data_IF_699612197478
#
_entry.id   IF_699612197478
#
_cell.length_a   1.000
_cell.length_b   1.000
_cell.length_c   1.000
_cell.angle_alpha   90.00
_cell.angle_beta   90.00
_cell.angle_gamma   90.00
#
_symmetry.space_group_name_H-M   'P 1'
#
loop_
_entity.id
_entity.type
_entity.pdbx_description
1 polymer ?
#
# COMPACT_ATOMS: atom_id res chain seq x y z
N UNK A 1 11.87 22.93 -20.20
CA UNK A 1 11.50 24.11 -19.63
C UNK A 1 11.95 23.66 -18.10
N UNK A 2 12.76 24.39 -17.74
CA UNK A 2 13.43 23.90 -16.64
C UNK A 2 12.42 25.31 -15.26
N UNK A 3 11.67 24.46 -14.54
CA UNK A 3 10.99 24.60 -13.11
C UNK A 3 11.80 24.80 -12.27
N UNK A 4 11.78 25.88 -11.27
CA UNK A 4 12.67 26.12 -10.08
C UNK A 4 11.30 24.87 -9.23
N UNK A 5 12.21 24.61 -7.99
CA UNK A 5 11.48 23.12 -7.55
C UNK A 5 10.67 24.15 -6.77
N UNK A 6 10.75 25.29 -5.84
CA UNK A 6 9.63 25.92 -5.62
C UNK A 6 8.40 26.73 -6.29
N UNK A 7 8.92 27.06 -7.97
CA UNK A 7 7.74 27.08 -8.36
C UNK A 7 6.40 25.77 -9.10
N UNK A 8 7.22 24.86 -9.24
CA UNK A 8 6.24 23.16 -9.49
C UNK A 8 5.64 23.43 -7.73
N UNK A 9 6.08 23.54 -7.10
CA UNK A 9 5.67 23.10 -5.54
C UNK A 9 4.61 24.56 -5.80
N UNK A 10 4.74 25.62 -5.94
CA UNK A 10 3.53 26.52 -5.92
C UNK A 10 2.37 26.46 -6.90
N UNK A 11 2.42 25.47 -8.03
CA UNK A 11 1.35 25.20 -8.72
C UNK A 11 0.91 23.90 -8.38
N UNK A 12 1.79 22.95 -7.56
CA UNK A 12 0.92 21.93 -6.92
C UNK A 12 0.34 22.16 -5.65
N UNK A 13 0.65 23.59 -5.03
CA UNK A 13 -0.45 24.07 -3.79
C UNK A 13 -1.72 24.81 -4.42
N UNK A 14 -1.53 25.13 -5.72
CA UNK A 14 -3.08 25.65 -5.99
C UNK A 14 -3.89 25.04 -6.45
N UNK A 15 -3.67 23.59 -6.69
CA UNK A 15 -4.45 22.61 -7.26
C UNK A 15 -5.73 22.20 -6.41
N UNK A 16 -7.04 22.57 -6.92
CA UNK A 16 -8.32 22.97 -6.49
C UNK A 16 -8.83 21.06 -5.17
N UNK A 17 -8.23 19.78 -6.27
CA UNK A 17 -8.87 18.98 -5.86
C UNK A 17 -7.88 18.39 -4.49
N UNK A 18 -8.11 17.86 -2.82
CA UNK A 18 -7.29 16.85 -2.73
C UNK A 18 -7.81 15.88 -2.72
N UNK A 19 -7.02 14.70 -1.84
CA UNK A 19 -7.26 12.93 -1.44
C UNK A 19 -8.53 12.76 -0.55
N UNK A 20 -8.48 13.96 0.30
CA UNK A 20 -9.97 14.16 1.24
C UNK A 20 -10.96 14.26 0.37
N UNK A 21 -10.71 14.80 -0.24
CA UNK A 21 -12.17 15.03 -0.91
C UNK A 21 -12.70 14.03 -1.91
N UNK A 22 -11.95 13.61 -2.10
CA UNK A 22 -11.88 11.92 -2.99
C UNK A 22 -12.28 10.65 -2.16
N UNK A 23 -11.93 10.90 -0.99
CA UNK A 23 -11.31 9.64 -0.02
C UNK A 23 -12.96 9.97 0.65
N UNK A 24 -13.91 8.52 0.57
CA UNK A 24 -14.71 8.04 1.99
C UNK A 24 -14.05 8.48 3.29
N UNK A 25 -12.95 7.76 3.99
CA UNK A 25 -11.94 7.98 4.75
C UNK A 25 -10.84 8.05 4.49
N UNK A 26 -9.92 8.33 5.45
CA UNK A 26 -8.35 8.85 5.47
C UNK A 26 -8.18 8.38 6.99
N UNK A 27 -7.56 7.25 7.50
CA UNK A 27 -7.74 7.22 8.80
C UNK A 27 -6.15 6.49 9.21
N UNK A 28 -5.51 6.46 10.21
CA UNK A 28 -4.02 5.83 11.00
C UNK A 28 -4.34 4.19 10.95
N UNK A 29 -3.16 3.71 11.92
CA UNK A 29 -3.14 2.11 12.06
C UNK A 29 -3.44 1.76 13.42
N UNK A 30 -3.43 0.85 13.17
CA UNK A 30 -3.62 0.41 14.98
C UNK A 30 -2.88 0.80 15.89
N UNK A 31 -2.97 1.13 17.06
CA UNK A 31 -1.71 1.03 18.49
C UNK A 31 -2.44 0.32 19.44
N UNK A 32 -1.11 -0.35 20.10
CA UNK A 32 -1.61 -0.90 21.29
C UNK A 32 -0.27 -1.14 22.58
N UNK A 33 -0.71 -0.99 23.27
CA UNK A 33 0.36 -1.14 24.57
C UNK A 33 1.04 -2.23 24.73
N UNK A 34 0.48 -3.65 23.86
CA UNK A 34 1.40 -4.74 23.86
C UNK A 34 1.94 -5.08 22.66
N UNK A 35 2.62 -4.33 21.57
CA UNK A 35 2.65 -4.91 20.65
C UNK A 35 3.30 -6.15 20.42
N UNK A 36 3.75 -6.68 20.86
CA UNK A 36 4.87 -7.68 20.68
C UNK A 36 3.82 -9.17 21.20
N UNK A 37 2.69 -8.99 22.04
CA UNK A 37 1.69 -9.56 22.21
C UNK A 37 0.77 -10.26 21.20
N UNK A 38 0.49 -8.88 20.29
CA UNK A 38 -0.08 -9.51 18.34
C UNK A 38 0.55 -9.66 17.70
N UNK A 39 1.78 -9.14 17.35
CA UNK A 39 2.51 -9.56 16.35
C UNK A 39 3.37 -10.47 16.68
N UNK A 40 2.84 -11.33 15.04
CA UNK A 40 3.71 -12.79 15.16
C UNK A 40 4.39 -12.53 13.90
N UNK A 41 5.40 -13.75 13.97
CA UNK A 41 5.94 -13.97 12.84
C UNK A 41 5.75 -15.66 12.64
N UNK A 42 6.30 -15.53 11.09
CA UNK A 42 5.71 -16.74 10.51
C UNK A 42 6.84 -17.07 10.14
N UNK A 43 7.02 -18.67 10.52
CA UNK A 43 8.70 -19.77 11.14
C UNK A 43 9.11 -20.14 9.41
N UNK A 44 10.13 -19.59 8.80
CA UNK A 44 10.50 -20.29 7.70
C UNK A 44 9.96 -21.66 7.35
N UNK A 45 9.28 -21.76 5.80
CA UNK A 45 9.43 -23.10 5.55
C UNK A 45 7.98 -23.53 6.24
N UNK A 46 7.58 -23.13 6.81
CA UNK A 46 5.55 -23.37 7.48
C UNK A 46 4.89 -23.24 6.57
N UNK A 47 4.33 -24.51 6.29
CA UNK A 47 2.66 -24.81 5.82
C UNK A 47 1.77 -24.53 6.03
N UNK A 48 1.72 -24.33 7.55
CA UNK A 48 0.63 -24.18 8.32
C UNK A 48 0.41 -22.62 9.05
N UNK A 49 -1.13 -23.01 8.06
CA UNK A 49 -1.69 -21.62 9.07
C UNK A 49 -2.11 -21.05 10.04
N UNK A 50 -1.22 -22.24 11.09
CA UNK A 50 -1.98 -21.97 12.54
C UNK A 50 -0.56 -21.71 13.49
N UNK A 51 0.69 -22.16 13.09
CA UNK A 51 1.80 -22.13 13.67
C UNK A 51 2.48 -20.69 13.57
N UNK A 52 3.15 -20.09 14.41
CA UNK A 52 4.05 -18.88 14.52
C UNK A 52 4.84 -18.33 15.47
N UNK A 53 5.81 -17.60 15.66
CA UNK A 53 6.38 -17.52 16.45
C UNK A 53 6.06 -16.54 17.08
N UNK A 54 5.90 -16.19 18.41
CA UNK A 54 5.64 -15.09 19.26
C UNK A 54 6.65 -14.05 19.92
N UNK A 55 7.04 -13.39 19.37
CA UNK A 55 7.95 -12.45 19.34
C UNK A 55 8.27 -11.74 21.05
N UNK A 56 7.17 -11.53 22.00
CA UNK A 56 7.45 -11.03 23.42
C UNK A 56 8.11 -12.61 23.77
N UNK A 57 7.51 -13.78 23.71
CA UNK A 57 7.54 -15.15 24.56
C UNK A 57 8.57 -15.84 23.95
N UNK A 58 9.20 -15.13 22.60
CA UNK A 58 10.56 -15.98 21.94
C UNK A 58 10.39 -17.88 21.77
N UNK A 59 9.18 -17.98 21.42
CA UNK A 59 8.87 -19.65 21.48
C UNK A 59 7.31 -19.43 20.39
N UNK A 60 7.76 -20.64 19.67
CA UNK A 60 6.13 -21.08 18.67
C UNK A 60 5.00 -21.14 19.57
N UNK A 61 3.75 -21.03 18.81
CA UNK A 61 2.50 -20.62 19.40
C UNK A 61 1.64 -21.08 18.24
N UNK A 62 0.78 -21.75 18.74
CA UNK A 62 -0.59 -22.60 17.73
C UNK A 62 -1.79 -21.53 17.69
N UNK A 63 -2.41 -21.00 16.74
CA UNK A 63 -3.22 -19.96 17.10
C UNK A 63 -4.53 -20.44 16.42
N UNK A 64 -5.84 -20.21 16.59
CA UNK A 64 -6.99 -19.89 15.88
C UNK A 64 -6.67 -18.61 14.68
N UNK A 65 -6.90 -19.74 13.05
CA UNK A 65 -6.35 -18.16 12.06
C UNK A 65 -6.92 -17.29 11.73
N UNK A 66 -8.35 -17.45 12.55
CA UNK A 66 -9.86 -16.80 12.46
C UNK A 66 -9.50 -15.24 13.07
N UNK A 67 -8.03 -14.94 13.79
CA UNK A 67 -7.77 -14.01 14.72
C UNK A 67 -6.99 -13.55 14.02
N UNK A 68 -6.44 -14.17 12.96
CA UNK A 68 -4.59 -13.84 12.54
C UNK A 68 -4.99 -12.79 11.28
N UNK A 69 -4.37 -11.68 10.94
CA UNK A 69 -4.65 -11.11 9.57
C UNK A 69 -3.24 -10.62 9.04
N UNK A 70 -3.19 -10.56 7.88
CA UNK A 70 -2.13 -9.92 7.04
C UNK A 70 -1.70 -8.77 8.01
N UNK A 71 -0.20 -8.17 8.20
CA UNK A 71 0.24 -7.58 8.53
C UNK A 71 1.45 -6.55 7.69
N UNK A 72 1.33 -5.43 7.88
CA UNK A 72 2.35 -4.16 7.18
C UNK A 72 3.09 -3.48 8.19
N UNK A 73 4.30 -3.86 8.44
CA UNK A 73 5.11 -2.67 9.03
C UNK A 73 5.70 -1.66 8.49
N UNK A 74 5.32 -0.61 8.86
CA UNK A 74 6.27 0.40 8.28
C UNK A 74 7.68 0.39 7.75
N UNK A 75 8.04 -0.50 8.65
CA UNK A 75 10.07 -0.88 8.09
C UNK A 75 9.60 -1.27 6.58
N UNK A 76 8.93 -1.91 6.10
CA UNK A 76 9.02 -1.93 4.55
C UNK A 76 8.24 -1.33 3.84
N UNK A 77 8.90 -0.58 3.25
CA UNK A 77 7.95 0.16 2.29
C UNK A 77 8.08 -0.39 0.58
N UNK A 78 6.29 -0.41 0.50
CA UNK A 78 6.09 -1.58 -0.46
C UNK A 78 5.25 -0.61 -1.50
N UNK A 79 5.80 -1.10 -3.14
CA UNK A 79 5.04 0.13 -3.96
C UNK A 79 3.59 -1.24 -4.90
N UNK A 80 2.83 -0.38 -5.03
CA UNK A 80 1.94 -0.70 -5.58
C UNK A 80 1.08 -2.05 -4.91
N UNK A 81 1.56 -2.87 -4.87
CA UNK A 81 1.69 -4.40 -4.15
C UNK A 81 1.90 -4.57 -2.56
N UNK A 82 1.67 -5.83 -1.59
CA UNK A 82 1.93 -5.67 -0.79
C UNK A 82 2.98 -7.16 -0.59
N UNK A 83 4.20 -6.90 0.11
CA UNK A 83 5.22 -8.09 -0.30
C UNK A 83 4.79 -8.88 1.32
N UNK A 84 4.56 -10.51 0.62
CA UNK A 84 4.17 -10.95 1.84
C UNK A 84 5.19 -11.01 3.19
N UNK A 85 4.43 -9.78 3.98
CA UNK A 85 5.22 -10.16 5.18
C UNK A 85 5.38 -11.17 6.34
N UNK A 86 6.53 -11.18 6.76
CA UNK A 86 7.15 -12.12 7.84
C UNK A 86 6.18 -12.45 9.07
N UNK A 87 5.64 -11.31 9.02
CA UNK A 87 4.58 -11.27 10.12
C UNK A 87 3.06 -11.11 10.45
N UNK A 88 2.39 -11.61 10.99
CA UNK A 88 0.81 -11.44 10.94
C UNK A 88 0.59 -10.49 12.51
N UNK A 89 -0.87 -10.18 12.27
CA UNK A 89 -1.60 -9.52 13.78
C UNK A 89 -2.36 -10.72 13.99
N UNK A 90 -2.29 -10.78 15.45
CA UNK A 90 -3.66 -11.01 15.86
C UNK A 90 -4.76 -10.12 16.24
N UNK A 91 -5.83 -10.30 15.94
CA UNK A 91 -6.58 -9.35 16.34
C UNK A 91 -7.75 -9.57 16.97
N UNK A 92 -8.09 -10.09 18.43
CA UNK A 92 -9.46 -10.92 18.91
C UNK A 92 -10.60 -9.40 18.94
N UNK A 93 -10.78 -9.51 17.89
CA UNK A 93 -12.14 -8.80 17.59
C UNK A 93 -13.22 -9.69 16.85
N UNK A 94 -14.26 -9.31 16.93
CA UNK A 94 -15.63 -9.33 16.05
C UNK A 94 -16.07 -8.66 15.10
N UNK A 95 -15.93 -8.34 14.05
CA UNK A 95 -16.24 -7.78 12.93
C UNK A 95 -18.10 -8.12 12.36
N UNK A 96 -19.02 -6.98 12.81
CA UNK A 96 -20.06 -7.13 12.60
C UNK A 96 -20.80 -6.10 11.14
N UNK A 97 -21.30 -6.71 10.36
CA UNK A 97 -21.67 -5.92 9.59
C UNK A 97 -23.00 -5.18 9.81
N UNK A 98 -22.53 -3.31 9.44
CA UNK A 98 -23.68 -2.50 9.93
C UNK A 98 -24.08 -1.72 8.70
N UNK A 99 -24.47 -1.99 7.71
CA UNK A 99 -24.76 -1.53 6.73
C UNK A 99 -23.12 -1.69 6.27
N UNK A 100 -23.17 -0.38 5.71
CA UNK A 100 -22.14 -0.07 4.32
C UNK A 100 -20.61 -0.10 5.78
N UNK A 101 -20.49 -0.43 7.06
CA UNK A 101 -19.29 -0.02 7.88
C UNK A 101 -19.34 -1.23 8.85
N UNK A 102 -18.18 -1.78 8.95
CA UNK A 102 -18.17 -3.31 10.11
C UNK A 102 -18.07 -2.44 11.48
N UNK A 103 -18.49 -2.96 12.10
CA UNK A 103 -18.23 -2.82 13.91
C UNK A 103 -17.69 -3.75 14.34
N UNK A 104 -16.47 -3.11 14.38
CA UNK A 104 -15.41 -4.05 15.17
C UNK A 104 -15.36 -3.94 16.85
N UNK A 105 -16.05 -5.32 17.44
CA UNK A 105 -16.09 -5.79 19.18
C UNK A 105 -15.04 -6.53 19.61
N UNK A 106 -14.54 -5.69 20.84
CA UNK A 106 -13.24 -6.56 21.39
C UNK A 106 -14.25 -7.90 21.38
N UNK A 107 -13.19 -9.24 21.49
CA UNK A 107 -14.25 -10.51 22.24
C UNK A 107 -13.82 -10.18 23.57
N UNK A 108 -14.76 -10.47 24.81
CA UNK A 108 -14.90 -10.82 25.95
C UNK A 108 -14.04 -11.81 26.70
N UNK A 109 -13.28 -11.82 27.23
CA UNK A 109 -12.55 -12.95 27.74
C UNK A 109 -12.81 -14.11 27.86
N UNK A 110 -14.03 -14.30 28.84
CA UNK A 110 -15.20 -15.54 28.54
C UNK A 110 -15.41 -16.24 27.19
N UNK A 111 -15.84 -15.15 26.36
CA UNK A 111 -16.06 -15.49 25.16
C UNK A 111 -14.57 -15.92 24.51
N UNK A 112 -13.13 -15.69 24.41
CA UNK A 112 -11.98 -15.81 23.77
C UNK A 112 -11.88 -16.74 24.32
N UNK A 113 -11.76 -17.15 25.73
CA UNK A 113 -11.67 -18.66 26.24
C UNK A 113 -12.28 -19.77 26.02
N UNK A 114 -13.52 -19.55 25.60
CA UNK A 114 -14.55 -20.90 24.98
C UNK A 114 -14.58 -20.81 23.64
N UNK A 115 -13.96 -20.10 22.85
CA UNK A 115 -14.11 -19.73 21.62
C UNK A 115 -12.90 -20.19 20.90
N UNK A 116 -11.80 -19.44 21.76
CA UNK A 116 -10.80 -19.09 20.64
C UNK A 116 -9.38 -19.65 21.80
N UNK A 117 -9.44 -21.08 22.82
CA UNK A 117 -8.45 -21.18 23.91
C UNK A 117 -7.50 -20.69 23.73
N UNK A 118 -6.83 -21.03 22.60
CA UNK A 118 -5.19 -20.76 22.07
C UNK A 118 -4.84 -19.84 22.60
N UNK A 119 -5.79 -18.53 21.81
CA UNK A 119 -5.26 -17.20 22.10
C UNK A 119 -5.88 -17.00 23.46
N UNK A 120 -6.64 -17.19 23.93
CA UNK A 120 -6.73 -16.96 25.70
C UNK A 120 -5.50 -17.45 26.62
N UNK A 121 -5.15 -18.57 26.31
CA UNK A 121 -3.70 -19.46 26.70
C UNK A 121 -2.72 -18.14 26.54
N UNK A 122 -2.41 -18.09 25.42
CA UNK A 122 -1.10 -17.31 24.96
C UNK A 122 -1.11 -15.89 25.78
N UNK A 123 -2.78 -15.31 25.53
CA UNK A 123 -2.14 -13.77 26.21
C UNK A 123 -2.41 -14.07 27.60
N UNK A 124 -2.89 -14.97 28.48
CA UNK A 124 -2.83 -15.26 29.76
C UNK A 124 -1.01 -15.90 30.04
N UNK A 125 -0.74 -16.71 29.50
CA UNK A 125 0.94 -16.27 29.32
C UNK A 125 1.63 -15.74 29.76
N UNK A 126 1.51 -14.72 28.29
CA UNK A 126 1.95 -13.32 28.22
C UNK A 126 2.04 -12.39 29.72
N UNK A 127 0.53 -12.11 29.94
CA UNK A 127 0.52 -11.71 31.46
C UNK A 127 1.09 -12.39 32.06
N UNK A 128 1.31 -13.18 32.43
CA UNK A 128 2.16 -14.20 33.59
C UNK A 128 3.43 -13.63 33.56
N UNK A 129 4.35 -13.62 32.44
CA UNK A 129 5.37 -13.30 32.54
C UNK A 129 5.81 -11.83 32.17
N UNK A 130 4.91 -10.90 31.83
CA UNK A 130 5.81 -9.16 32.18
C UNK A 130 4.74 -8.93 33.24
N UNK A 131 3.99 -9.24 33.34
CA UNK A 131 2.98 -8.75 34.19
C UNK A 131 3.35 -8.97 36.03
N UNK A 132 3.90 -10.20 35.59
CA UNK A 132 3.79 -11.22 37.13
C UNK A 132 2.72 -11.45 37.54
N UNK A 133 1.51 -11.42 36.56
CA UNK A 133 -0.04 -11.43 37.08
C UNK A 133 -0.81 -12.66 36.56
N UNK A 134 -0.54 -13.92 37.57
CA UNK A 134 -1.22 -15.21 36.87
C UNK A 134 -3.11 -15.26 37.24
N UNK A 135 -3.77 -13.78 37.49
CA UNK A 135 -4.41 -14.03 37.53
C UNK A 135 -5.58 -14.24 36.51
N UNK A 136 -6.70 -14.66 36.44
CA UNK A 136 -7.42 -14.74 35.14
C UNK A 136 -7.66 -13.18 34.44
N UNK A 137 -7.74 -13.48 33.24
CA UNK A 137 -8.30 -12.29 32.49
C UNK A 137 -9.76 -11.80 32.86
N UNK A 138 -9.47 -10.45 33.47
CA UNK A 138 -10.75 -9.28 34.16
C UNK A 138 -11.40 -8.83 32.79
N UNK A 139 -10.23 -8.10 32.10
CA UNK A 139 -10.45 -6.98 31.32
C UNK A 139 -10.29 -7.46 30.07
N UNK A 140 -10.95 -7.33 28.82
CA UNK A 140 -10.54 -6.94 27.55
C UNK A 140 -9.46 -5.88 27.11
N UNK A 141 -9.35 -5.04 28.04
CA UNK A 141 -7.97 -4.18 28.20
C UNK A 141 -6.72 -4.23 27.51
N UNK A 142 -6.29 -5.50 28.29
CA UNK A 142 -5.02 -5.81 27.94
C UNK A 142 -4.71 -6.77 26.65
N UNK A 143 -5.27 -6.59 25.94
CA UNK A 143 -4.99 -7.20 24.35
C UNK A 143 -6.30 -6.54 23.53
N UNK A 144 -6.38 -5.26 23.82
CA UNK A 144 -7.52 -4.45 22.99
C UNK A 144 -6.07 -3.19 22.15
N UNK A 145 -6.60 -3.11 21.21
CA UNK A 145 -5.76 -2.51 20.57
C UNK A 145 -6.85 -1.11 20.21
N UNK A 146 -6.01 0.24 19.99
CA UNK A 146 -6.91 1.44 19.60
C UNK A 146 -6.85 1.42 17.82
N UNK A 147 -7.25 2.52 17.37
CA UNK A 147 -7.52 2.65 15.92
C UNK A 147 -8.97 2.40 15.09
N UNK A 148 -10.00 2.54 16.12
CA UNK A 148 -11.28 2.39 15.27
C UNK A 148 -11.62 2.25 14.09
N UNK A 149 -11.57 3.07 13.01
CA UNK A 149 -11.68 3.23 12.07
C UNK A 149 -11.07 2.10 10.82
N UNK A 150 -9.58 1.81 11.64
CA UNK A 150 -8.85 0.54 10.98
C UNK A 150 -10.19 -0.53 10.53
N UNK A 151 -10.26 -1.10 12.36
CA UNK A 151 -11.16 -2.19 12.56
C UNK A 151 -12.93 -1.86 11.97
N UNK A 152 -13.25 -0.83 11.26
CA UNK A 152 -14.62 -0.16 10.82
C UNK A 152 -14.16 -0.16 9.17
N UNK A 153 -13.15 -0.39 8.66
CA UNK A 153 -12.78 -0.75 7.23
C UNK A 153 -12.01 -1.99 6.64
N UNK A 154 -12.07 -2.95 7.76
CA UNK A 154 -10.82 -3.89 7.73
C UNK A 154 -11.95 -5.06 6.72
N UNK A 155 -11.24 -5.99 5.82
CA UNK A 155 -12.10 -6.33 4.44
C UNK A 155 -12.92 -5.49 3.54
N UNK A 156 -12.38 -3.90 3.93
CA UNK A 156 -13.08 -3.24 2.88
C UNK A 156 -11.99 -2.40 1.57
N UNK A 157 -11.31 -2.95 0.51
CA UNK A 157 -10.63 -2.29 -0.16
C UNK A 157 -10.26 -0.99 0.19
N UNK A 158 -8.80 -0.90 0.34
CA UNK A 158 -8.12 0.38 0.90
C UNK A 158 -6.76 0.39 0.28
N UNK A 159 -6.07 1.75 -0.04
CA UNK A 159 -4.81 1.95 -0.26
C UNK A 159 -3.66 2.29 1.42
N UNK A 160 -2.96 1.35 1.34
CA UNK A 160 -2.27 1.72 2.55
C UNK A 160 -1.00 2.64 2.13
N UNK A 161 -0.67 3.38 2.78
CA UNK A 161 0.46 4.50 2.41
C UNK A 161 1.70 4.67 3.91
N UNK A 162 2.59 3.98 3.57
CA UNK A 162 3.41 3.76 4.76
C UNK A 162 4.60 4.93 4.43
N UNK A 163 5.29 5.51 5.45
CA UNK A 163 6.60 5.99 5.49
C UNK A 163 8.02 5.38 5.83
N UNK A 164 8.50 5.01 4.49
CA UNK A 164 9.69 4.27 5.06
C UNK A 164 10.97 5.72 4.33
N UNK A 165 11.47 5.52 3.65
CA UNK A 165 12.52 6.33 3.17
C UNK A 165 12.29 7.37 2.48
N UNK A 166 11.11 7.03 1.35
CA UNK A 166 10.03 8.01 0.85
C UNK A 166 8.39 7.36 1.14
N UNK A 167 7.29 8.09 0.66
CA UNK A 167 6.19 8.08 0.61
C UNK A 167 6.30 6.86 -0.40
N UNK A 168 5.08 5.55 0.28
CA UNK A 168 4.75 4.86 -0.77
C UNK A 168 3.61 4.01 -0.15
N UNK A 169 2.75 3.05 -1.38
CA UNK A 169 1.45 3.06 -1.21
C UNK A 169 1.36 1.88 -1.89
N UNK A 170 0.82 0.84 -1.29
CA UNK A 170 -0.21 -0.61 -2.08
C UNK A 170 -1.58 -0.46 -1.82
N UNK A 171 -2.21 -0.77 -3.02
CA UNK A 171 -3.69 -1.05 -2.92
C UNK A 171 -3.74 -2.29 -2.84
N UNK A 172 -4.58 -2.31 -1.22
CA UNK A 172 -4.81 -3.89 -0.41
C UNK A 172 -7.00 -4.24 -1.15
N UNK A 173 -6.29 -4.49 -2.41
CA UNK A 173 -7.55 -5.04 -2.95
C UNK A 173 -8.71 -5.98 -1.83
N UNK A 174 -8.23 -6.85 -0.87
CA UNK A 174 -8.70 -7.67 -0.18
C UNK A 174 -9.60 -6.90 0.76
N UNK A 175 -8.68 -5.75 1.41
CA UNK A 175 -9.04 -4.84 2.31
C UNK A 175 -8.45 -5.46 4.05
N UNK A 176 -7.97 -6.57 3.57
CA UNK A 176 -7.67 -7.21 5.03
C UNK A 176 -6.57 -7.17 5.90
N UNK A 177 -5.66 -6.60 5.00
CA UNK A 177 -4.58 -6.07 5.52
C UNK A 177 -4.37 -5.08 6.97
N UNK A 178 -3.89 -5.31 8.39
CA UNK A 178 -3.65 -3.96 9.46
C UNK A 178 -2.56 -3.81 9.25
N UNK A 179 -2.39 -2.41 9.64
CA UNK A 179 -0.94 -2.48 9.77
C UNK A 179 -1.11 -0.75 10.87
N UNK A 180 0.17 -0.56 11.60
CA UNK A 180 0.55 0.39 12.93
C UNK A 180 0.84 1.66 12.57
N UNK A 181 2.12 1.80 11.43
CA UNK A 181 2.52 3.03 10.76
C UNK A 181 1.76 3.43 9.41
N UNK A 182 1.59 4.59 9.25
CA UNK A 182 1.02 5.52 7.93
C UNK A 182 -0.41 5.52 7.86
N UNK A 183 -0.87 5.39 6.84
CA UNK A 183 -2.61 5.93 6.67
C UNK A 183 -3.05 4.82 5.80
N UNK A 184 -4.79 4.72 6.29
CA UNK A 184 -5.24 3.53 5.19
C UNK A 184 -5.95 4.73 4.78
N UNK A 185 -6.50 4.68 3.50
CA UNK A 185 -7.10 5.37 2.11
C UNK A 185 -7.98 4.94 1.74
N UNK A 186 -9.33 4.97 1.84
CA UNK A 186 -10.51 4.69 1.65
C UNK A 186 -11.60 5.23 0.19
N UNK A 187 -11.45 5.06 -0.84
CA UNK A 187 -11.91 6.15 -1.92
C UNK A 187 -13.52 5.80 -1.58
N UNK A 188 -14.46 6.91 -2.35
CA UNK A 188 -15.91 6.78 -2.48
C UNK A 188 -16.11 6.39 -3.74
N UNK A 189 -15.11 6.17 -5.10
CA UNK A 189 -15.17 5.59 -6.18
C UNK A 189 -14.04 4.49 -6.43
N UNK A 190 -14.24 3.59 -6.57
CA UNK A 190 -13.60 2.25 -5.98
C UNK A 190 -12.56 2.04 -7.77
N UNK A 191 -13.06 2.29 -8.47
CA UNK A 191 -12.34 2.12 -10.09
C UNK A 191 -11.47 3.11 -9.80
N UNK A 192 -11.00 4.41 -8.99
CA UNK A 192 -10.02 5.44 -9.21
C UNK A 192 -8.93 4.35 -8.19
N UNK A 193 -9.18 3.77 -7.92
CA UNK A 193 -7.83 3.12 -6.44
C UNK A 193 -6.25 2.27 -7.50
N UNK A 194 -6.53 2.35 -8.77
CA UNK A 194 -5.14 2.05 -9.43
C UNK A 194 -4.57 3.58 -9.91
N UNK A 195 -5.38 4.25 -9.90
CA UNK A 195 -5.30 5.59 -10.48
C UNK A 195 -4.48 6.41 -9.21
N UNK A 196 -5.13 6.05 -8.37
CA UNK A 196 -4.99 6.98 -7.04
C UNK A 196 -3.35 6.78 -6.20
N UNK A 197 -3.32 4.69 -6.31
CA UNK A 197 -2.01 4.59 -6.15
C UNK A 197 -0.85 5.00 -7.17
N UNK A 198 -1.02 4.70 -8.30
CA UNK A 198 -0.06 5.19 -9.26
C UNK A 198 0.53 6.38 -8.95
N UNK A 199 -0.56 7.81 -8.61
CA UNK A 199 0.13 9.32 -8.23
C UNK A 199 0.47 8.97 -6.66
N UNK A 200 0.41 8.69 -5.69
CA UNK A 200 0.86 7.81 -4.25
C UNK A 200 2.74 7.40 -4.91
N UNK A 201 2.33 6.76 -5.71
CA UNK A 201 3.83 6.38 -6.14
C UNK A 201 4.92 6.90 -7.32
N UNK A 202 3.97 8.55 -7.48
CA UNK A 202 4.55 8.96 -8.32
C UNK A 202 5.77 9.91 -8.03
N UNK A 203 6.29 10.70 -9.31
CA UNK A 203 7.10 11.66 -8.67
C UNK A 203 6.66 13.16 -8.15
N UNK A 204 5.11 13.13 -8.04
CA UNK A 204 4.31 13.83 -7.75
C UNK A 204 4.65 13.94 -5.99
N UNK A 205 4.38 12.69 -5.60
CA UNK A 205 4.51 11.99 -4.58
C UNK A 205 5.63 12.34 -3.83
N UNK A 206 6.44 12.85 -4.32
CA UNK A 206 8.11 12.83 -3.75
C UNK A 206 8.18 14.62 -3.46
N UNK A 207 7.69 15.18 -4.17
CA UNK A 207 7.44 16.87 -3.93
C UNK A 207 6.46 17.30 -2.76
N UNK A 208 5.21 15.96 -2.31
CA UNK A 208 4.58 16.23 -1.18
C UNK A 208 4.89 16.74 0.17
N UNK A 209 6.46 16.56 0.80
CA UNK A 209 6.82 16.98 2.17
C UNK A 209 6.90 18.53 1.57
N UNK A 210 7.92 19.07 0.61
CA UNK A 210 7.71 20.14 0.18
C UNK A 210 6.66 21.75 -0.06
N UNK A 211 5.41 20.59 -0.57
CA UNK A 211 4.24 21.07 -0.31
C UNK A 211 3.68 21.21 1.31
N UNK A 212 3.62 20.29 2.01
CA UNK A 212 3.47 19.98 3.27
C UNK A 212 4.31 21.39 4.09
N UNK A 213 5.89 21.78 3.78
CA UNK A 213 6.47 22.42 4.65
C UNK A 213 5.87 24.09 3.85
N UNK A 214 5.41 24.35 2.74
CA UNK A 214 5.11 25.88 2.18
C UNK A 214 3.61 26.15 2.79
N UNK A 215 3.26 24.76 3.28
CA UNK A 215 2.01 24.97 3.87
C UNK A 215 1.85 25.37 5.46
N UNK A 216 3.26 25.21 5.80
CA UNK A 216 3.47 25.12 7.50
C UNK A 216 2.93 24.23 8.27
N UNK A 217 2.91 22.82 7.99
CA UNK A 217 2.28 21.53 8.36
C UNK A 217 3.38 20.45 8.27
N UNK A 218 3.63 21.01 9.81
CA UNK A 218 4.95 19.89 10.36
C UNK A 218 4.37 19.03 11.24
N UNK A 219 4.09 17.76 10.05
CA UNK A 219 4.37 16.11 10.66
C UNK A 219 4.70 15.23 10.03
N UNK A 220 4.54 13.78 10.45
CA UNK A 220 4.98 12.91 9.62
C UNK A 220 4.19 12.83 7.99
N UNK A 221 4.53 12.75 6.87
CA UNK A 221 3.90 13.01 5.62
C UNK A 221 2.86 12.20 5.52
N UNK A 222 2.76 10.90 5.87
CA UNK A 222 1.54 10.06 5.58
C UNK A 222 0.66 10.20 7.22
N UNK A 223 0.76 11.47 7.68
CA UNK A 223 -0.66 11.25 8.59
C UNK A 223 -1.54 11.51 8.09
N UNK A 224 -2.86 10.76 8.71
CA UNK A 224 -4.16 11.06 7.76
C UNK A 224 -4.57 12.34 7.97
N UNK A 225 -4.32 13.70 8.80
CA UNK A 225 -4.72 14.46 8.54
C UNK A 225 -3.43 15.51 7.68
N UNK A 226 -2.24 15.01 7.21
CA UNK A 226 -1.50 15.44 6.14
C UNK A 226 -2.14 14.89 4.92
N UNK A 227 -2.28 13.72 4.73
CA UNK A 227 -2.71 12.80 3.61
C UNK A 227 -4.21 13.54 3.15
N UNK A 228 -4.61 13.99 3.56
CA UNK A 228 -5.98 14.54 3.17
C UNK A 228 -5.72 15.82 2.29
N UNK A 229 -4.66 16.50 2.46
CA UNK A 229 -3.83 17.81 1.62
C UNK A 229 -3.43 17.15 0.77
N UNK A 230 -2.75 15.96 0.75
CA UNK A 230 -2.56 15.34 -1.00
C UNK A 230 -3.24 15.88 -1.90
N UNK A 231 -2.23 16.74 -2.77
CA UNK A 231 -3.20 17.46 -4.47
C UNK A 231 -3.26 16.19 -5.06
N UNK A 232 -4.79 15.68 -5.69
CA UNK A 232 -5.11 14.95 -6.41
C UNK A 232 -5.30 15.70 -8.14
N UNK A 233 -5.02 15.30 -9.00
CA UNK A 233 -5.44 15.89 -10.70
C UNK A 233 -6.08 14.20 -10.93
N UNK A 234 -6.84 14.65 -12.08
CA UNK A 234 -7.36 13.64 -13.10
C UNK A 234 -7.43 13.98 -14.11
N UNK A 235 -6.48 13.86 -15.26
CA UNK A 235 -6.19 14.09 -16.75
C UNK A 235 -7.85 14.16 -16.78
N UNK A 236 -8.13 15.62 -17.99
CA UNK A 236 -9.46 15.87 -18.51
C UNK A 236 -9.36 14.73 -19.56
N UNK A 237 -9.01 13.90 -20.74
CA UNK A 237 -8.74 12.99 -21.23
C UNK A 237 -9.11 11.55 -20.64
N UNK A 238 -9.89 10.77 -20.80
CA UNK A 238 -10.46 9.74 -20.06
C UNK A 238 -9.34 8.43 -20.85
N UNK A 239 -8.80 8.27 -21.84
CA UNK A 239 -7.43 7.47 -22.35
C UNK A 239 -6.63 7.69 -21.38
N UNK A 240 -6.25 8.75 -21.04
CA UNK A 240 -4.85 8.99 -20.43
C UNK A 240 -5.02 8.43 -18.63
N UNK A 241 -6.35 8.67 -18.37
CA UNK A 241 -7.13 8.27 -16.89
C UNK A 241 -6.71 6.56 -16.85
N UNK A 242 -7.23 5.90 -18.29
CA UNK A 242 -7.38 4.36 -18.29
C UNK A 242 -5.97 3.78 -18.92
N UNK A 243 -5.21 4.61 -19.27
CA UNK A 243 -3.40 4.04 -19.51
C UNK A 243 -2.99 3.85 -18.51
N UNK A 244 -2.68 5.22 -17.28
CA UNK A 244 -2.48 5.26 -15.68
C UNK A 244 -2.79 3.89 -14.91
N UNK A 245 -4.21 3.64 -14.89
CA UNK A 245 -4.90 2.96 -14.43
C UNK A 245 -4.57 1.21 -14.44
N UNK A 246 -4.73 0.84 -16.13
CA UNK A 246 -4.08 0.02 -16.65
C UNK A 246 -2.63 -0.28 -16.35
N UNK A 247 -1.65 0.66 -16.25
CA UNK A 247 -0.17 0.32 -16.02
C UNK A 247 0.20 0.19 -14.41
N UNK A 248 -1.05 0.85 -13.48
CA UNK A 248 -0.70 0.52 -12.60
C UNK A 248 -1.05 -0.90 -11.78
N UNK A 249 -2.19 -1.24 -12.47
CA UNK A 249 -2.53 -3.10 -12.39
C UNK A 249 -1.96 -3.68 -13.12
N UNK A 250 -0.50 -3.38 -14.16
CA UNK A 250 0.80 -3.93 -14.58
C UNK A 250 1.80 -4.42 -13.13
N UNK A 251 1.69 -2.98 -12.78
CA UNK A 251 2.86 -2.75 -11.48
C UNK A 251 2.84 -3.06 -10.62
N UNK A 252 1.02 -3.20 -9.57
CA UNK A 252 0.43 -4.73 -8.78
C UNK A 252 1.37 -5.90 -9.51
N UNK A 253 0.97 -6.21 -10.60
CA UNK A 253 1.27 -7.58 -10.62
C UNK A 253 2.98 -8.06 -10.57
N UNK A 254 3.28 -7.09 -11.19
CA UNK A 254 5.26 -6.93 -11.35
C UNK A 254 5.94 -7.18 -10.31
N UNK A 255 5.34 -5.94 -9.28
CA UNK A 255 5.89 -6.00 -7.39
C UNK A 255 5.58 -7.51 -6.80
N UNK A 256 4.16 -8.11 -7.32
CA UNK A 256 4.12 -9.00 -6.67
C UNK A 256 4.65 -10.38 -6.69
N UNK A 257 5.10 -10.51 -8.08
CA UNK A 257 5.96 -11.57 -8.51
C UNK A 257 7.54 -11.62 -8.09
N UNK A 258 7.84 -9.50 -7.99
CA UNK A 258 9.35 -9.44 -7.56
C UNK A 258 9.48 -9.54 -6.09
N UNK A 259 8.13 -9.67 -4.83
CA UNK A 259 8.01 -9.92 -3.52
C UNK A 259 7.78 -11.60 -3.33
N UNK A 260 7.49 -12.11 -4.25
CA UNK A 260 7.49 -13.65 -4.36
C UNK A 260 8.83 -14.22 -4.83
N UNK A 261 9.55 -13.59 -5.64
CA UNK A 261 10.91 -13.99 -6.29
C UNK A 261 11.81 -13.95 -4.83
N UNK A 262 11.49 -12.79 -3.71
CA UNK A 262 12.33 -12.56 -2.71
C UNK A 262 13.81 -12.37 -3.46
N UNK A 263 14.98 -12.87 -2.36
CA UNK A 263 16.36 -12.18 -2.87
C UNK A 263 17.09 -13.05 -4.40
N UNK A 264 16.14 -13.61 -5.12
CA UNK A 264 16.15 -14.24 -6.27
C UNK A 264 15.71 -13.50 -7.71
N UNK A 265 15.08 -12.04 -7.06
CA UNK A 265 14.61 -11.50 -8.57
C UNK A 265 15.42 -11.29 -9.63
N UNK A 266 15.33 -11.71 -10.76
CA UNK A 266 16.07 -11.95 -11.81
C UNK A 266 16.04 -10.46 -12.42
N UNK A 267 17.17 -9.49 -12.57
CA UNK A 267 17.42 -8.26 -13.23
C UNK A 267 16.40 -7.94 -14.26
N UNK A 268 16.07 -9.06 -15.09
CA UNK A 268 15.04 -8.50 -16.27
C UNK A 268 13.63 -7.62 -15.67
N UNK A 269 13.47 -8.26 -14.69
CA UNK A 269 12.02 -8.30 -14.11
C UNK A 269 11.92 -6.75 -13.39
N UNK A 270 12.84 -6.10 -12.24
CA UNK A 270 13.37 -5.08 -12.03
C UNK A 270 13.60 -4.08 -13.26
N UNK A 271 14.18 -4.38 -14.86
CA UNK A 271 14.38 -4.01 -15.71
C UNK A 271 12.47 -3.32 -16.25
N UNK A 272 11.99 -4.62 -15.86
CA UNK A 272 10.70 -4.30 -16.50
C UNK A 272 9.47 -3.57 -15.89
N UNK A 273 9.43 -3.55 -14.28
CA UNK A 273 8.95 -3.10 -13.66
C UNK A 273 9.62 -1.53 -13.31
N UNK A 274 10.68 -1.30 -13.99
CA UNK A 274 10.72 -0.19 -13.95
C UNK A 274 10.49 0.88 -15.28
N UNK A 275 10.76 -0.04 -16.44
CA UNK A 275 9.84 0.20 -17.47
C UNK A 275 8.40 1.15 -17.74
N UNK A 276 7.83 0.21 -16.81
CA UNK A 276 6.60 0.79 -16.43
C UNK A 276 5.85 1.47 -15.53
N UNK A 277 6.85 1.62 -14.18
CA UNK A 277 7.17 2.62 -13.18
C UNK A 277 7.25 4.05 -14.25
N UNK A 278 7.93 4.59 -14.68
CA UNK A 278 8.94 5.61 -15.99
C UNK A 278 7.42 5.66 -16.36
N UNK A 279 6.93 5.36 -17.34
CA UNK A 279 5.65 5.39 -17.97
C UNK A 279 4.51 5.67 -17.13
N UNK A 280 4.72 5.08 -16.45
CA UNK A 280 2.81 5.78 -15.06
C UNK A 280 3.51 7.10 -14.52
N UNK A 281 4.71 7.48 -14.30
CA UNK A 281 5.11 8.62 -13.71
C UNK A 281 5.12 9.44 -14.84
N UNK A 282 5.25 9.49 -16.52
CA UNK A 282 5.51 10.00 -17.18
C UNK A 282 4.17 10.98 -17.57
N UNK A 283 3.20 9.66 -17.26
CA UNK A 283 1.37 10.31 -17.78
C UNK A 283 0.95 10.68 -16.48
N UNK A 284 1.53 10.44 -15.12
CA UNK A 284 0.77 11.17 -14.03
C UNK A 284 1.33 12.96 -13.85
N UNK A 285 2.80 12.84 -14.50
CA UNK A 285 3.49 14.12 -14.33
C UNK A 285 2.63 15.27 -15.59
N UNK A 286 2.33 14.34 -16.82
CA UNK A 286 1.76 15.11 -17.83
C UNK A 286 0.14 15.03 -17.44
N UNK A 287 -0.53 14.85 -16.76
CA UNK A 287 -1.64 15.37 -15.79
C UNK A 287 -1.67 16.67 -14.76
N UNK A 288 -0.85 16.48 -14.40
CA UNK A 288 -0.13 17.74 -13.16
C UNK A 288 -0.15 19.00 -14.15
N UNK A 289 0.81 18.97 -15.02
CA UNK A 289 1.38 19.83 -15.46
C UNK A 289 1.04 20.67 -16.91
N UNK A 290 0.31 19.49 -17.53
CA UNK A 290 -0.10 19.58 -19.13
C UNK A 290 0.95 19.77 -19.68
N UNK A 291 2.48 19.11 -19.97
CA UNK A 291 3.54 19.64 -20.06
C UNK A 291 3.55 18.81 -21.69
N UNK A 292 2.45 18.12 -21.95
CA UNK A 292 2.37 17.06 -23.31
C UNK A 292 3.39 16.21 -23.60
N UNK A 293 2.76 15.11 -23.64
CA UNK A 293 3.65 13.40 -23.81
C UNK A 293 3.91 14.08 -24.94
N UNK A 294 4.94 13.47 -26.13
CA UNK A 294 5.26 13.32 -27.43
C UNK A 294 3.70 12.58 -27.81
N UNK A 295 3.02 12.73 -28.67
CA UNK A 295 1.95 12.17 -29.44
C UNK A 295 2.33 10.79 -30.06
N UNK A 296 3.88 10.78 -30.63
CA UNK A 296 3.84 9.13 -30.83
C UNK A 296 4.15 8.28 -30.15
N UNK A 297 4.39 8.83 -28.78
CA UNK A 297 4.64 8.15 -27.38
C UNK A 297 3.75 7.67 -27.10
N UNK A 298 2.57 8.86 -26.97
CA UNK A 298 1.06 8.53 -26.40
C UNK A 298 0.28 7.59 -27.82
N UNK A 299 0.39 7.77 -28.84
CA UNK A 299 -0.06 6.75 -30.12
C UNK A 299 0.49 5.37 -29.64
N UNK A 300 1.93 5.02 -29.42
CA UNK A 300 2.35 3.62 -28.89
C UNK A 300 1.63 2.95 -27.76
N UNK A 301 1.75 3.76 -26.86
CA UNK A 301 0.72 3.70 -25.51
C UNK A 301 -0.32 3.12 -25.55
N UNK A 302 -1.43 3.88 -26.61
CA UNK A 302 -2.75 3.40 -26.57
C UNK A 302 -2.59 2.20 -27.75
N UNK A 303 -1.64 1.89 -28.43
CA UNK A 303 -2.04 0.47 -29.20
C UNK A 303 -1.68 -0.84 -28.80
N UNK A 304 -0.94 -0.49 -27.49
CA UNK A 304 -0.11 -1.81 -26.67
C UNK A 304 -0.49 -1.62 -25.68
N UNK A 305 -1.11 -0.62 -24.97
CA UNK A 305 -1.36 -1.11 -23.57
C UNK A 305 -2.51 -0.98 -23.10
N UNK A 306 -3.32 -2.08 -22.92
CA UNK A 306 -4.66 -2.69 -22.92
C UNK A 306 -5.33 -3.39 -21.92
N UNK A 307 -6.57 -2.71 -20.83
CA UNK A 307 -7.24 -3.64 -19.62
C UNK A 307 -6.44 -5.41 -20.08
N UNK A 308 -5.91 -6.05 -19.12
CA UNK A 308 -5.88 -7.42 -18.95
C UNK A 308 -7.19 -8.34 -18.91
N UNK A 309 -7.46 -9.43 -20.23
CA UNK A 309 -8.87 -9.75 -19.92
C UNK A 309 -8.69 -10.86 -19.24
N UNK A 310 -7.84 -11.42 -18.44
CA UNK A 310 -7.83 -12.28 -17.21
C UNK A 310 -7.56 -11.83 -16.00
N UNK A 311 -7.87 -12.57 -14.76
CA UNK A 311 -7.48 -12.72 -13.95
C UNK A 311 -6.39 -12.38 -13.31
N UNK A 312 -5.75 -11.74 -13.18
CA UNK A 312 -3.60 -11.03 -12.45
C UNK A 312 -3.78 -11.73 -11.17
N UNK A 313 -4.73 -11.87 -10.78
CA UNK A 313 -4.26 -12.81 -9.12
C UNK A 313 -4.61 -14.57 -9.37
N UNK A 314 -4.77 -14.96 -10.66
CA UNK A 314 -4.72 -16.37 -11.08
C UNK A 314 -4.15 -17.07 -11.89
N UNK A 315 -3.91 -16.00 -13.10
CA UNK A 315 -3.34 -16.70 -13.85
C UNK A 315 -1.49 -17.07 -13.88
N UNK A 316 -1.07 -17.93 -14.90
CA UNK A 316 -0.11 -18.82 -14.72
C UNK A 316 1.04 -17.43 -15.15
N UNK A 317 1.89 -16.84 -13.96
CA UNK A 317 2.52 -15.90 -14.17
C UNK A 317 3.23 -15.74 -15.34
N UNK A 318 3.93 -16.78 -15.73
CA UNK A 318 4.87 -16.73 -16.74
C UNK A 318 4.28 -15.82 -18.09
N UNK A 319 2.75 -16.66 -18.43
CA UNK A 319 2.51 -15.89 -19.71
C UNK A 319 2.49 -14.58 -19.90
N UNK A 320 1.86 -13.60 -18.50
CA UNK A 320 1.52 -12.44 -18.45
C UNK A 320 2.70 -11.78 -18.74
N UNK A 321 3.96 -12.52 -17.69
CA UNK A 321 5.15 -11.65 -17.89
C UNK A 321 5.71 -11.66 -19.21
N UNK A 322 5.72 -12.63 -20.04
CA UNK A 322 5.93 -12.77 -21.32
C UNK A 322 5.50 -11.24 -22.45
N UNK A 323 3.70 -11.46 -22.18
CA UNK A 323 3.11 -10.37 -22.79
C UNK A 323 3.74 -8.96 -22.23
N UNK A 324 3.77 -8.88 -20.81
CA UNK A 324 4.49 -7.54 -21.03
C UNK A 324 5.95 -7.36 -21.20
N UNK A 325 6.51 -7.92 -20.89
CA UNK A 325 8.05 -7.83 -21.93
C UNK A 325 7.43 -7.56 -23.14
N UNK A 326 6.41 -8.05 -23.94
CA UNK A 326 6.24 -7.76 -25.78
C UNK A 326 5.69 -6.34 -25.79
N UNK A 327 4.74 -5.95 -24.81
CA UNK A 327 4.56 -4.55 -24.72
C UNK A 327 5.67 -3.60 -24.91
N UNK A 328 6.26 -4.38 -23.64
CA UNK A 328 7.88 -3.01 -23.66
C UNK A 328 8.78 -2.98 -25.16
N UNK A 329 9.01 -4.24 -25.70
CA UNK A 329 9.76 -4.32 -27.03
C UNK A 329 8.89 -3.41 -28.11
N UNK A 330 7.66 -3.46 -28.11
CA UNK A 330 6.76 -3.03 -29.08
C UNK A 330 6.97 -1.20 -29.15
N UNK A 331 6.70 -1.05 -27.64
CA UNK A 331 6.93 0.24 -27.54
C UNK A 331 8.03 1.28 -27.71
N UNK A 332 9.07 0.16 -27.51
CA UNK A 332 10.20 0.74 -28.03
C UNK A 332 10.80 1.00 -29.19
N UNK A 333 10.09 -0.17 -30.32
CA UNK A 333 10.03 -0.31 -31.42
C UNK A 333 9.17 0.88 -32.35
N UNK A 334 8.11 1.31 -31.61
CA UNK A 334 7.00 2.17 -32.41
C UNK A 334 7.22 3.50 -31.54
N UNK A 335 8.03 3.90 -30.57
CA UNK A 335 8.20 5.33 -29.96
C UNK A 335 9.55 5.80 -29.95
N UNK A 336 9.98 6.87 -29.74
CA UNK A 336 10.96 7.47 -29.15
C UNK A 336 11.35 7.12 -28.07
N UNK A 337 10.84 6.03 -27.04
CA UNK A 337 10.57 6.18 -25.80
C UNK A 337 12.29 6.67 -24.96
N UNK A 338 13.00 5.83 -25.40
CA UNK A 338 14.61 6.08 -25.57
C UNK A 338 15.05 7.31 -25.17
N UNK A 339 14.21 8.60 -25.57
CA UNK A 339 14.57 9.96 -25.21
C UNK A 339 14.09 10.62 -23.97
N UNK A 340 13.00 9.70 -23.16
CA UNK A 340 12.43 9.62 -22.39
C UNK A 340 13.22 8.83 -21.33
N UNK A 341 13.89 7.38 -21.36
CA UNK A 341 15.13 6.89 -21.08
C UNK A 341 15.35 8.02 -20.39
N UNK A 342 15.24 7.94 -18.81
CA UNK A 342 15.78 8.72 -17.14
C UNK A 342 17.49 8.49 -17.91
N UNK A 343 17.97 8.48 -18.11
CA UNK A 343 19.36 8.76 -18.19
C UNK A 343 19.93 9.14 -16.99
N UNK A 344 20.74 9.24 -16.01
CA UNK A 344 21.28 9.31 -15.01
C UNK A 344 21.29 11.03 -14.86
N UNK A 345 21.41 11.59 -15.88
CA UNK A 345 21.65 12.61 -15.94
C UNK A 345 20.23 14.00 -16.51
N UNK A 346 19.39 13.21 -16.12
CA UNK A 346 18.03 13.87 -16.02
C UNK A 346 18.04 14.53 -14.37
N UNK A 347 19.25 14.67 -13.59
CA UNK A 347 19.90 14.91 -12.87
C UNK A 347 20.30 16.69 -13.54
N UNK A 348 19.10 17.25 -13.81
CA UNK A 348 19.08 18.52 -14.12
C UNK A 348 18.26 19.73 -13.60
N UNK A 349 17.39 19.00 -13.43
CA UNK A 349 16.19 20.21 -12.44
C UNK A 349 15.33 18.88 -11.32
N UNK A 350 15.74 17.67 -11.25
CA UNK A 350 15.13 16.66 -10.29
C UNK A 350 16.07 16.34 -9.43
N UNK A 351 17.84 16.58 -10.08
CA UNK A 351 18.71 16.58 -9.40
C UNK A 351 19.12 17.20 -8.02
N UNK A 352 17.86 17.79 -7.34
CA UNK A 352 18.28 18.60 -5.99
C UNK A 352 17.15 17.80 -4.79
N UNK A 353 16.67 16.93 -5.46
CA UNK A 353 15.54 15.82 -4.64
C UNK A 353 16.07 14.07 -3.93
#
# INVERSE_FOLDING_TARGET
MFLNENRIVEKICELPTKLGDISESIFGGISTKNGLLHRLAVPEGSDSDSLYLCEGLCKPVILEPELIYPYVSGAFSEKFAFNPSPYRFMLPYELSDKGNRKEGRIIPPEDLKVRFPMAYGRILEFKNQFDHDNSPLDSADYYSVRGKKLLEYLGTPKIIATEGYRLQAAYDASGNHVFEGGCGIVLKEPEKYPYVTAVLNSQIARLFPAVCESEMVYSSSVTPAVMKRFPIVFPEDRLTEDLITTISGYLMFLNRQKYAAGNGVAGWLDELTGFYEQISNLLVMDAYFEDGIDPKLLSALEDNIHPYAGDMESECSESLLSVLYYIKQKIFETSNFKKYAFDAEFSGVLSFL
#
